data_IF_599386926937
#
_entry.id   IF_599386926937
#
_cell.length_a   1.000
_cell.length_b   1.000
_cell.length_c   1.000
_cell.angle_alpha   90.00
_cell.angle_beta   90.00
_cell.angle_gamma   90.00
#
_symmetry.space_group_name_H-M   'P 1'
#
loop_
_entity.id
_entity.type
_entity.pdbx_description
1 polymer ?
#
# COMPACT_ATOMS: atom_id res chain seq x y z
N UNK A 1 15.06 -8.03 -21.50
CA UNK A 1 13.56 -7.25 -20.45
C UNK A 1 14.57 -6.30 -19.22
N UNK A 2 14.08 -5.08 -19.28
CA UNK A 2 14.32 -4.61 -18.08
C UNK A 2 14.77 -4.60 -17.14
N UNK A 3 15.59 -5.00 -16.26
CA UNK A 3 15.39 -5.39 -14.71
C UNK A 3 14.93 -3.76 -13.94
N UNK A 4 13.20 -3.89 -14.27
CA UNK A 4 12.47 -2.79 -13.56
C UNK A 4 12.44 -3.24 -11.93
N UNK A 5 13.08 -2.74 -11.11
CA UNK A 5 12.91 -2.48 -9.80
C UNK A 5 11.61 -2.51 -9.08
N UNK A 6 10.97 -3.64 -8.30
CA UNK A 6 10.05 -4.17 -8.05
C UNK A 6 9.79 -2.83 -7.18
N UNK A 7 8.63 -1.77 -7.25
CA UNK A 7 8.09 -0.80 -6.30
C UNK A 7 7.32 -1.40 -5.15
N UNK A 8 8.27 -1.31 -3.72
CA UNK A 8 7.93 -1.86 -2.51
C UNK A 8 7.05 -0.39 -1.93
N UNK A 9 5.87 -0.95 -1.30
CA UNK A 9 4.55 -0.17 -0.48
C UNK A 9 4.44 -0.07 0.86
N UNK A 10 4.65 0.71 1.28
CA UNK A 10 4.25 0.72 2.57
C UNK A 10 3.13 1.24 3.61
N UNK A 11 2.12 0.62 4.27
CA UNK A 11 1.42 0.94 5.08
C UNK A 11 1.60 1.31 6.13
N UNK A 12 1.29 2.26 6.92
CA UNK A 12 1.48 2.47 8.59
C UNK A 12 1.28 0.95 9.49
N UNK A 13 2.24 0.67 10.11
CA UNK A 13 1.80 -0.39 11.30
C UNK A 13 1.19 0.14 11.80
N UNK A 14 -0.23 -0.62 12.42
CA UNK A 14 -0.84 -0.50 13.93
C UNK A 14 -0.26 -0.45 14.49
N UNK A 15 -0.33 0.18 16.06
CA UNK A 15 0.00 -0.25 17.21
C UNK A 15 -1.05 -1.10 17.59
N UNK A 16 -0.56 -2.04 18.48
CA UNK A 16 -1.49 -3.59 18.66
C UNK A 16 -2.01 -2.98 19.87
N UNK A 17 -2.11 -1.76 21.04
CA UNK A 17 -2.79 -1.32 22.36
C UNK A 17 -3.68 -0.99 22.09
N UNK A 18 -4.67 -0.40 20.10
CA UNK A 18 -5.77 -0.21 20.59
C UNK A 18 -6.26 -0.78 19.42
N UNK A 19 -7.89 -0.75 19.36
CA UNK A 19 -8.97 -1.07 17.56
C UNK A 19 -8.38 0.04 16.81
N UNK A 20 -8.15 -0.75 15.39
CA UNK A 20 -8.35 0.29 14.35
C UNK A 20 -10.04 0.78 14.03
N UNK A 21 -9.87 2.34 14.12
CA UNK A 21 -10.88 2.74 13.67
C UNK A 21 -10.69 3.32 12.31
N UNK A 22 -11.71 3.96 11.58
CA UNK A 22 -11.92 4.27 10.12
C UNK A 22 -10.86 5.83 9.66
N UNK A 23 -10.86 6.13 10.40
CA UNK A 23 -9.27 7.12 10.10
C UNK A 23 -7.74 6.02 10.16
N UNK A 24 -7.93 4.99 10.44
CA UNK A 24 -6.54 4.64 10.59
C UNK A 24 -6.59 3.31 8.67
N UNK A 25 -7.90 3.29 8.05
CA UNK A 25 -8.74 2.66 6.67
C UNK A 25 -8.44 4.07 6.09
N UNK A 26 -8.61 4.76 6.44
CA UNK A 26 -8.35 6.22 5.41
C UNK A 26 -7.40 6.75 5.39
N UNK A 27 -6.56 6.83 6.51
CA UNK A 27 -5.20 7.26 6.41
C UNK A 27 -4.02 6.19 5.95
N UNK A 28 -4.07 5.22 6.36
CA UNK A 28 -2.90 4.29 5.96
C UNK A 28 -3.06 3.34 4.84
N UNK A 29 -4.41 2.35 4.82
CA UNK A 29 -4.48 1.30 4.35
C UNK A 29 -5.45 1.04 2.83
N UNK A 30 -6.57 2.35 3.15
CA UNK A 30 -6.90 3.07 1.72
C UNK A 30 -6.24 3.37 0.44
N UNK A 31 -5.62 4.69 0.84
CA UNK A 31 -4.56 5.20 0.02
C UNK A 31 -3.85 4.30 -0.55
N UNK A 32 -2.96 3.55 0.03
CA UNK A 32 -1.73 2.24 -0.50
C UNK A 32 -2.69 1.46 -0.89
N UNK A 33 -3.57 0.84 -0.68
CA UNK A 33 -4.04 -0.23 -1.71
C UNK A 33 -4.49 0.33 -2.78
N UNK A 34 -5.08 1.69 -3.42
CA UNK A 34 -5.52 2.24 -4.18
C UNK A 34 -4.54 2.62 -4.91
N UNK A 35 -3.23 3.10 -4.23
CA UNK A 35 -1.80 3.18 -5.13
C UNK A 35 -1.23 1.82 -5.77
N UNK A 36 -1.43 0.67 -4.73
CA UNK A 36 -0.64 -0.31 -5.24
C UNK A 36 -1.33 -1.26 -6.77
N UNK A 37 -2.89 -0.66 -6.67
CA UNK A 37 -3.47 -1.20 -7.83
C UNK A 37 -3.77 -0.49 -8.71
N UNK A 38 -3.62 0.60 -8.79
CA UNK A 38 -3.22 1.49 -9.98
C UNK A 38 -1.94 1.50 -10.66
N UNK A 39 -0.79 1.21 -9.30
CA UNK A 39 0.26 0.89 -10.29
C UNK A 39 0.53 -0.73 -11.40
N UNK A 40 -0.17 -1.84 -9.74
CA UNK A 40 -0.45 -3.21 -10.89
C UNK A 40 -1.04 -2.74 -12.64
N UNK A 41 -2.04 -2.04 -12.35
CA UNK A 41 -2.83 -1.72 -13.49
C UNK A 41 -1.89 -1.07 -14.61
N UNK A 42 -0.86 -0.50 -14.30
CA UNK A 42 0.53 0.45 -15.11
C UNK A 42 1.07 -0.64 -15.48
N UNK A 43 1.54 -2.03 -15.14
CA UNK A 43 2.31 -2.80 -15.92
C UNK A 43 3.64 -3.08 -14.45
N UNK A 44 3.37 -2.24 -13.20
CA UNK A 44 4.58 -2.70 -12.37
C UNK A 44 4.50 -3.34 -11.55
N UNK A 45 5.72 -4.28 -11.03
CA UNK A 45 5.87 -5.08 -9.88
C UNK A 45 5.90 -4.27 -8.86
N UNK A 46 4.63 -4.75 -8.20
CA UNK A 46 4.69 -3.78 -6.87
C UNK A 46 4.71 -4.85 -5.82
N UNK A 47 5.50 -4.88 -4.56
CA UNK A 47 5.50 -5.68 -3.40
C UNK A 47 4.93 -4.61 -2.16
#
# INVERSE_FOLDING_TARGET
MSNQKPLIVLAALPYSNGRPHVGHLAGAYLPSDTYVRFKRLQGHKVL
#
